data_IF_505324729128
#
_entry.id   IF_505324729128
#
_cell.length_a   1.000
_cell.length_b   1.000
_cell.length_c   1.000
_cell.angle_alpha   90.00
_cell.angle_beta   90.00
_cell.angle_gamma   90.00
#
_symmetry.space_group_name_H-M   'P 1'
#
loop_
_entity.id
_entity.type
_entity.pdbx_description
1 polymer ?
#
# COMPACT_ATOMS: atom_id res chain seq x y z
N UNK A 1 -11.78 -9.62 6.78
CA UNK A 1 -13.25 -10.02 6.27
C UNK A 1 -13.47 -8.72 4.76
N UNK A 2 -12.66 -8.26 4.74
CA UNK A 2 -13.40 -7.17 3.96
C UNK A 2 -12.65 -7.72 2.40
N UNK A 3 -11.25 -8.29 2.43
CA UNK A 3 -10.89 -8.77 1.26
C UNK A 3 -11.61 -9.92 0.64
N UNK A 4 -12.11 -10.96 1.61
CA UNK A 4 -13.17 -12.10 1.50
C UNK A 4 -14.67 -11.22 0.75
N UNK A 5 -15.09 -10.29 1.08
CA UNK A 5 -16.10 -9.39 0.95
C UNK A 5 -16.09 -8.61 -0.83
N UNK A 6 -14.82 -7.98 -1.21
CA UNK A 6 -14.53 -7.93 -2.29
C UNK A 6 -14.22 -9.08 -3.01
N UNK A 7 -13.62 -9.69 -2.70
CA UNK A 7 -13.67 -11.09 -3.53
C UNK A 7 -15.35 -11.67 -4.06
N UNK A 8 -16.04 -11.99 -3.06
CA UNK A 8 -17.26 -12.60 -3.50
C UNK A 8 -18.20 -11.42 -4.57
N UNK A 9 -18.24 -10.19 -4.17
CA UNK A 9 -18.62 -9.12 -4.87
C UNK A 9 -18.02 -8.75 -6.48
N UNK A 10 -16.24 -9.21 -6.45
CA UNK A 10 -15.86 -9.02 -7.87
C UNK A 10 -15.16 -10.14 -8.72
N UNK A 11 -15.08 -11.54 -7.58
CA UNK A 11 -14.45 -13.35 -7.87
C UNK A 11 -13.03 -12.63 -8.31
N UNK A 12 -12.32 -11.47 -7.77
CA UNK A 12 -11.27 -11.18 -7.64
C UNK A 12 -10.40 -10.63 -6.79
N UNK A 13 -9.32 -10.42 -6.11
CA UNK A 13 -8.46 -8.99 -5.45
C UNK A 13 -8.62 -8.02 -6.15
N UNK A 14 -8.38 -7.36 -5.18
CA UNK A 14 -8.74 -5.92 -5.77
C UNK A 14 -7.15 -5.62 -6.44
N UNK A 15 -6.95 -4.73 -6.96
CA UNK A 15 -5.41 -4.01 -7.55
C UNK A 15 -4.64 -3.83 -6.53
N UNK A 16 -3.32 -3.88 -6.32
CA UNK A 16 -2.53 -3.45 -5.29
C UNK A 16 -1.83 -1.88 -5.01
N UNK A 17 -2.11 -1.97 -6.33
CA UNK A 17 -2.16 -0.41 -6.38
C UNK A 17 -2.68 -0.17 -7.78
N UNK A 18 -3.29 0.84 -7.80
CA UNK A 18 -3.88 1.37 -8.96
C UNK A 18 -2.87 2.90 -9.83
N UNK A 19 -1.70 1.89 -10.31
CA UNK A 19 -0.90 3.13 -10.78
C UNK A 19 -0.97 3.55 -12.06
N UNK A 20 -1.65 4.98 -11.96
CA UNK A 20 -1.91 5.88 -13.33
C UNK A 20 -0.96 7.13 -13.47
N UNK A 21 -0.61 6.76 -14.96
CA UNK A 21 0.33 8.09 -15.15
C UNK A 21 1.74 8.67 -13.91
N UNK A 22 2.67 8.13 -14.39
CA UNK A 22 4.14 8.21 -13.75
C UNK A 22 3.66 8.35 -12.53
N UNK A 23 3.78 7.26 -11.59
CA UNK A 23 3.87 7.07 -10.19
C UNK A 23 3.58 5.73 -9.27
N UNK A 24 3.31 5.73 -8.16
CA UNK A 24 2.46 4.17 -7.67
C UNK A 24 1.25 4.16 -7.36
N UNK A 25 0.56 5.19 -7.27
CA UNK A 25 -0.89 5.20 -7.15
C UNK A 25 -1.74 4.99 -6.43
N UNK A 26 -2.91 5.16 -5.58
CA UNK A 26 -3.42 4.46 -4.44
C UNK A 26 -3.21 3.15 -3.93
N UNK A 27 -3.38 2.75 -3.28
CA UNK A 27 -3.03 1.51 -2.65
C UNK A 27 -4.50 0.52 -2.89
N UNK A 28 -4.37 -0.62 -2.54
CA UNK A 28 -5.37 -1.91 -2.49
C UNK A 28 -6.62 -1.05 -1.28
N UNK A 29 -5.92 -1.03 -0.22
CA UNK A 29 -6.94 -0.24 0.54
C UNK A 29 -8.09 0.63 -0.18
N UNK A 30 -7.91 1.58 -0.58
CA UNK A 30 -9.04 2.42 -1.24
C UNK A 30 -9.97 1.25 -1.91
N UNK A 31 -9.66 0.45 -2.85
CA UNK A 31 -10.68 -0.93 -3.31
C UNK A 31 -11.35 -1.28 -1.92
N UNK A 32 -10.82 -1.44 -0.86
CA UNK A 32 -11.89 -1.54 0.58
C UNK A 32 -12.57 -0.78 0.86
N UNK A 33 -12.60 0.39 0.96
CA UNK A 33 -13.34 1.53 2.01
C UNK A 33 -14.41 0.88 1.73
N UNK A 34 -15.49 1.04 0.97
CA UNK A 34 -16.75 -0.04 0.85
C UNK A 34 -17.23 -1.05 1.71
N UNK A 35 -16.13 -1.92 1.63
CA UNK A 35 -16.48 -3.59 2.42
C UNK A 35 -15.33 -2.90 3.92
N UNK A 36 -15.41 -1.42 4.46
CA UNK A 36 -14.83 -0.95 5.54
C UNK A 36 -15.49 -0.59 6.24
N UNK A 37 -16.65 0.27 5.94
CA UNK A 37 -17.55 0.95 6.09
C UNK A 37 -17.45 2.50 6.00
N UNK A 38 -16.23 2.17 4.75
CA UNK A 38 -16.06 3.89 4.58
C UNK A 38 -16.47 4.02 3.29
N UNK A 39 -18.12 3.84 3.15
CA UNK A 39 -18.20 3.84 1.90
C UNK A 39 -18.58 5.05 1.52
N UNK A 40 -19.11 6.06 2.07
CA UNK A 40 -19.07 7.83 1.62
C UNK A 40 -18.00 8.49 1.55
N UNK A 41 -16.50 8.02 2.02
CA UNK A 41 -15.44 8.30 1.90
C UNK A 41 -14.98 8.14 0.52
N UNK A 42 -15.60 6.45 0.02
CA UNK A 42 -15.73 5.88 -1.06
C UNK A 42 -15.56 6.87 -2.24
N UNK A 43 -17.29 7.20 -2.20
CA UNK A 43 -17.82 7.97 -3.54
C UNK A 43 -17.37 9.33 -3.65
N UNK A 44 -16.42 10.09 -2.52
CA UNK A 44 -15.81 11.56 -2.19
C UNK A 44 -14.64 11.44 -2.79
N UNK A 45 -14.13 10.49 -3.21
CA UNK A 45 -12.59 10.14 -2.98
C UNK A 45 -12.42 10.16 -5.14
N UNK A 46 -11.47 10.77 -5.24
CA UNK A 46 -11.29 10.73 -6.15
C UNK A 46 -10.46 9.79 -6.90
N UNK A 47 -10.58 9.46 -7.89
CA UNK A 47 -9.65 7.64 -8.78
C UNK A 47 -9.04 7.91 -9.64
N UNK A 48 -9.43 9.45 -10.01
CA UNK A 48 -8.61 9.68 -11.63
C UNK A 48 -7.28 10.61 -11.17
N UNK A 49 -7.39 10.30 -10.32
CA UNK A 49 -5.55 11.33 -10.27
C UNK A 49 -4.30 10.65 -10.84
N UNK A 50 -3.67 11.04 -11.23
CA UNK A 50 -2.14 10.87 -11.73
C UNK A 50 -1.30 10.55 -10.54
N UNK A 51 0.16 9.45 -10.59
CA UNK A 51 0.58 9.10 -9.60
C UNK A 51 0.68 8.98 -8.87
N UNK A 52 0.67 9.55 -7.16
CA UNK A 52 0.17 8.53 -5.39
C UNK A 52 -1.20 9.52 -5.62
N UNK A 53 -1.87 9.72 -5.87
CA UNK A 53 -3.34 9.96 -5.70
C UNK A 53 -3.44 11.28 -4.36
N UNK A 54 -2.05 11.93 -4.48
CA UNK A 54 -1.81 13.11 -3.12
C UNK A 54 -2.17 14.37 -3.73
N UNK A 55 -3.26 14.62 -4.53
CA UNK A 55 -3.53 15.98 -4.65
C UNK A 55 -4.57 16.56 -3.30
N UNK A 56 -4.81 17.97 -2.97
CA UNK A 56 -5.19 18.44 -2.10
C UNK A 56 -6.55 17.79 -1.63
N UNK A 57 -7.78 17.14 -2.60
CA UNK A 57 -8.72 16.71 -2.40
C UNK A 57 -8.70 15.50 -1.46
N UNK A 58 -8.20 14.11 -2.03
CA UNK A 58 -7.82 13.12 -1.06
C UNK A 58 -7.46 12.66 0.25
N UNK A 59 -5.94 13.97 0.42
CA UNK A 59 -5.36 13.84 1.75
C UNK A 59 -6.75 14.41 2.71
N UNK A 60 -7.40 15.88 2.24
CA UNK A 60 -7.97 16.57 3.00
C UNK A 60 -9.85 15.64 2.95
N UNK A 61 -9.82 14.56 2.29
CA UNK A 61 -10.86 13.58 2.91
C UNK A 61 -10.54 12.45 3.78
N UNK A 62 -9.04 12.40 4.09
CA UNK A 62 -8.95 11.64 5.07
C UNK A 62 -8.13 12.00 5.71
N UNK A 63 -7.85 13.48 5.99
CA UNK A 63 -7.30 14.40 7.15
C UNK A 63 -8.15 13.90 8.45
N UNK A 64 -8.80 13.43 9.09
CA UNK A 64 -9.15 13.33 10.34
C UNK A 64 -10.25 12.11 10.25
N UNK A 65 -10.03 11.06 9.40
CA UNK A 65 -10.65 9.86 9.45
C UNK A 65 -9.73 9.45 10.31
N UNK A 66 -9.94 8.46 11.29
CA UNK A 66 -9.38 7.56 11.98
C UNK A 66 -9.41 6.15 11.23
N UNK A 67 -8.68 5.83 10.70
CA UNK A 67 -9.39 4.38 9.88
C UNK A 67 -8.74 2.93 11.05
N UNK A 68 -9.06 2.91 12.03
CA UNK A 68 -8.90 1.90 12.82
C UNK A 68 -8.14 0.37 12.33
N UNK A 69 -9.15 -0.01 11.31
CA UNK A 69 -8.96 -1.60 10.75
C UNK A 69 -7.42 -1.73 10.32
N UNK A 70 -7.26 -0.03 9.60
CA UNK A 70 -5.33 -0.26 9.30
C UNK A 70 -4.18 -0.08 10.40
N UNK A 71 -4.69 0.03 11.45
CA UNK A 71 -3.79 0.14 12.86
C UNK A 71 -3.92 -1.15 13.47
N UNK A 72 -2.71 -1.59 14.00
CA UNK A 72 -2.36 -2.77 14.65
C UNK A 72 -2.32 -1.96 15.93
N UNK A 73 -3.36 -2.20 17.24
CA UNK A 73 -3.65 -2.08 18.33
C UNK A 73 -2.20 -1.75 19.43
N UNK A 74 -1.33 -2.85 19.09
CA UNK A 74 0.05 -2.97 20.19
C UNK A 74 0.82 -2.16 19.47
N UNK A 75 0.73 -1.67 18.17
CA UNK A 75 1.87 -1.07 17.73
C UNK A 75 2.52 0.30 18.47
N UNK A 76 4.10 0.46 19.03
CA UNK A 76 4.83 1.31 18.78
C UNK A 76 4.91 2.74 18.08
N UNK A 77 4.16 2.03 16.87
CA UNK A 77 4.68 3.56 15.92
C UNK A 77 2.94 4.29 15.60
N UNK A 78 3.45 5.77 15.37
CA UNK A 78 3.20 6.41 15.09
C UNK A 78 1.41 6.56 14.31
N UNK A 79 0.35 6.34 14.50
CA UNK A 79 -1.03 5.72 13.69
C UNK A 79 -0.83 6.72 12.83
N UNK A 80 -0.36 7.52 12.60
CA UNK A 80 -0.30 8.65 11.45
C UNK A 80 0.64 9.70 11.16
N UNK A 81 0.85 10.22 9.80
CA UNK A 81 2.11 10.85 9.40
C UNK A 81 1.45 12.00 7.98
N UNK A 82 2.03 13.27 8.90
CA UNK A 82 2.34 14.34 7.72
C UNK A 82 2.88 14.02 6.50
N UNK A 83 2.00 14.78 5.84
CA UNK A 83 2.24 14.82 4.42
C UNK A 83 3.55 16.13 3.77
N UNK A 84 4.16 15.50 2.93
CA UNK A 84 5.49 15.88 2.80
C UNK A 84 5.15 17.44 1.87
N UNK A 85 4.21 17.01 0.96
CA UNK A 85 3.79 17.73 -0.36
C UNK A 85 2.92 18.62 0.38
N UNK A 86 1.86 18.27 1.63
CA UNK A 86 0.84 18.91 1.71
C UNK A 86 1.15 19.09 3.41
N UNK A 87 2.17 19.91 3.76
CA UNK A 87 2.19 20.24 5.43
C UNK A 87 0.94 20.44 5.80
N UNK A 88 0.63 20.29 7.42
CA UNK A 88 -0.80 20.44 7.75
C UNK A 88 -1.22 18.97 7.97
N UNK A 89 -1.61 18.30 6.80
CA UNK A 89 -2.59 17.13 6.44
C UNK A 89 -2.09 16.11 7.38
N UNK A 90 -2.87 15.34 8.05
CA UNK A 90 -2.17 14.20 9.15
C UNK A 90 -3.11 12.78 8.83
N UNK A 91 -2.61 11.69 7.65
CA UNK A 91 -2.65 10.88 7.27
C UNK A 91 -3.07 9.51 8.20
N UNK A 92 -4.05 8.49 7.93
CA UNK A 92 -3.48 7.08 8.94
C UNK A 92 -2.41 6.45 7.78
N UNK A 93 -1.85 5.85 8.56
CA UNK A 93 -0.65 5.54 7.85
C UNK A 93 -0.52 3.78 8.24
N UNK A 94 -1.09 3.12 7.60
CA UNK A 94 -1.11 1.26 7.26
C UNK A 94 -0.25 0.29 8.47
N UNK A 95 -0.32 0.09 9.18
CA UNK A 95 0.26 -0.80 9.70
C UNK A 95 -0.01 -2.57 9.01
N UNK A 96 -0.34 -2.76 8.01
CA UNK A 96 -0.39 -3.77 6.91
C UNK A 96 -0.47 -3.85 5.99
N UNK A 97 0.30 -4.38 5.59
CA UNK A 97 0.93 -4.24 4.10
C UNK A 97 0.78 -5.13 3.33
N UNK A 98 -0.08 -5.10 1.83
CA UNK A 98 0.16 -5.95 0.91
C UNK A 98 1.02 -6.66 0.36
N UNK A 99 1.02 -8.07 0.23
CA UNK A 99 1.48 -8.85 -0.35
C UNK A 99 1.83 -8.89 -1.88
N UNK A 100 2.37 -8.23 -2.54
CA UNK A 100 2.54 -8.21 -4.31
C UNK A 100 3.88 -9.54 -4.41
N UNK A 101 4.74 -10.24 -3.47
CA UNK A 101 5.65 -11.26 -4.20
C UNK A 101 6.91 -10.62 -3.34
N UNK A 102 7.89 -11.56 -3.89
CA UNK A 102 9.49 -11.36 -3.34
C UNK A 102 10.04 -10.32 -3.75
N UNK A 103 11.14 -9.90 -4.01
CA UNK A 103 11.40 -8.78 -4.63
C UNK A 103 13.06 -9.65 -4.66
N UNK A 104 13.79 -9.53 -5.71
CA UNK A 104 15.34 -9.94 -5.68
C UNK A 104 16.54 -9.36 -4.97
N UNK A 105 16.32 -8.83 -4.12
CA UNK A 105 17.11 -7.23 -3.55
C UNK A 105 18.45 -8.11 -3.08
N UNK A 106 19.24 -8.71 -3.42
CA UNK A 106 20.65 -9.05 -3.00
C UNK A 106 21.52 -8.63 -3.66
N UNK A 107 21.89 -7.37 -3.12
CA UNK A 107 23.32 -6.65 -3.45
C UNK A 107 24.20 -7.05 -4.65
N UNK A 108 23.62 -5.97 -5.42
CA UNK A 108 24.68 -5.61 -7.11
C UNK A 108 24.86 -4.49 -6.56
N UNK A 109 26.56 -4.21 -5.95
CA UNK A 109 27.19 -2.49 -6.02
C UNK A 109 27.23 -2.32 -7.22
N UNK A 110 26.63 -1.63 -7.07
CA UNK A 110 26.74 -0.56 -8.47
C UNK A 110 25.11 -0.71 -9.00
N UNK A 111 24.23 -0.94 -8.69
CA UNK A 111 22.78 -0.41 -9.70
C UNK A 111 22.28 -0.18 -8.66
N UNK A 112 22.98 1.84 -9.17
CA UNK A 112 21.56 2.83 -8.79
C UNK A 112 20.74 2.29 -9.22
N UNK A 113 19.58 1.98 -8.64
CA UNK A 113 17.43 1.97 -8.96
C UNK A 113 17.60 0.64 -9.71
N UNK A 114 16.91 -0.66 -8.99
CA UNK A 114 15.96 -0.74 -9.05
C UNK A 114 14.80 -1.96 -8.51
N UNK A 115 13.83 -1.40 -8.57
CA UNK A 115 12.68 -2.90 -7.92
C UNK A 115 11.84 -3.56 -8.92
N UNK A 116 12.48 -4.23 -9.51
CA UNK A 116 12.56 -4.80 -10.72
C UNK A 116 12.20 -6.20 -9.82
N UNK A 117 10.93 -6.58 -9.93
CA UNK A 117 11.38 -8.06 -10.99
C UNK A 117 10.86 -7.67 -12.67
N UNK A 118 11.15 -8.25 -13.15
CA UNK A 118 10.74 -8.21 -14.82
C UNK A 118 10.15 -7.48 -15.51
N UNK A 119 8.69 -7.67 -14.41
CA UNK A 119 7.67 -7.07 -14.94
C UNK A 119 7.30 -5.52 -14.61
N UNK A 120 7.66 -5.02 -13.53
CA UNK A 120 7.93 -3.42 -13.03
C UNK A 120 8.63 -2.69 -12.68
N UNK A 121 8.53 -1.53 -13.42
CA UNK A 121 9.94 -0.39 -13.00
C UNK A 121 9.78 -0.15 -11.86
N UNK A 122 11.07 0.15 -11.01
CA UNK A 122 11.52 0.73 -9.96
C UNK A 122 11.14 2.20 -9.48
N UNK A 123 9.86 1.66 -8.60
CA UNK A 123 10.02 3.38 -8.29
C UNK A 123 9.96 3.46 -6.61
N UNK A 124 11.14 4.27 -6.08
CA UNK A 124 12.05 4.05 -5.18
C UNK A 124 10.88 5.03 -3.96
N UNK A 125 10.47 5.76 -5.01
CA UNK A 125 10.37 7.13 -4.05
C UNK A 125 8.92 7.74 -3.60
N UNK A 126 8.65 7.56 -2.59
CA UNK A 126 7.48 8.05 -1.86
C UNK A 126 7.76 9.40 -1.25
N UNK A 127 9.12 10.13 -1.20
CA UNK A 127 9.18 11.81 -1.09
C UNK A 127 8.08 12.53 -0.99
N UNK A 128 7.22 12.61 -2.30
CA UNK A 128 6.13 12.79 -2.51
C UNK A 128 5.11 13.31 -1.51
N UNK A 129 4.82 12.15 -0.91
CA UNK A 129 3.46 12.01 0.10
C UNK A 129 4.13 11.62 1.73
N UNK A 130 5.02 10.63 1.39
CA UNK A 130 5.95 10.26 3.31
C UNK A 130 6.91 10.44 3.16
N UNK A 131 7.21 10.74 4.86
CA UNK A 131 8.46 11.47 4.95
C UNK A 131 9.50 10.31 5.10
N UNK A 132 9.48 8.50 4.55
CA UNK A 132 10.45 7.54 4.72
C UNK A 132 10.33 7.33 3.43
N UNK A 133 11.24 6.65 2.56
CA UNK A 133 11.66 5.68 1.69
C UNK A 133 11.77 4.39 1.61
N UNK A 134 10.83 3.50 2.73
CA UNK A 134 10.89 2.38 3.08
C UNK A 134 9.59 2.00 1.95
N UNK A 135 10.14 0.29 1.65
CA UNK A 135 8.37 -0.05 0.78
C UNK A 135 9.16 -0.79 -0.57
N UNK A 136 8.36 -1.67 -0.53
CA UNK A 136 8.82 -2.74 -2.00
C UNK A 136 7.79 -3.00 -2.66
N UNK A 137 7.90 -2.96 -4.16
CA UNK A 137 6.93 -3.60 -4.64
C UNK A 137 7.40 -4.94 -5.99
N UNK A 138 6.38 -6.07 -5.81
CA UNK A 138 6.32 -7.06 -6.99
C UNK A 138 5.35 -6.91 -7.77
N UNK A 139 5.39 -8.53 -8.27
CA UNK A 139 4.43 -8.77 -9.23
C UNK A 139 4.05 -10.60 -9.20
N UNK A 140 4.56 -11.15 -8.35
CA UNK A 140 4.95 -12.40 -7.52
C UNK A 140 4.19 -12.61 -6.75
N UNK A 141 3.00 -11.82 -5.97
CA UNK A 141 2.00 -12.19 -5.12
C UNK A 141 0.59 -12.00 -5.53
N UNK A 142 -0.06 -11.33 -4.45
CA UNK A 142 -1.66 -11.25 -4.70
C UNK A 142 -2.04 -9.76 -4.90
N UNK A 143 -1.13 -9.02 -4.39
CA UNK A 143 -2.29 -7.67 -4.42
C UNK A 143 -0.73 -6.80 -5.34
N UNK A 144 -0.58 -7.13 -6.77
CA UNK A 144 0.27 -7.09 -7.37
C UNK A 144 0.13 -5.07 -8.04
N UNK A 145 0.29 -4.72 -8.26
CA UNK A 145 0.18 -3.24 -9.07
C UNK A 145 -0.40 -3.63 -10.57
N UNK A 146 -2.02 -2.57 -10.44
CA UNK A 146 -2.39 -2.84 -11.82
C UNK A 146 -2.75 -4.31 -12.74
N UNK A 147 -3.14 -5.18 -11.49
CA UNK A 147 -3.13 -6.35 -12.06
C UNK A 147 -4.45 -7.28 -10.68
N UNK A 148 -5.23 -7.59 -11.44
CA UNK A 148 -6.01 -8.59 -10.41
C UNK A 148 -5.67 -9.60 -10.56
N UNK A 149 -5.50 -10.78 -9.41
CA UNK A 149 -5.40 -11.86 -9.01
C UNK A 149 -7.04 -12.39 -8.35
N UNK A 150 -7.22 -13.38 -9.24
CA UNK A 150 -8.54 -14.73 -8.88
C UNK A 150 -7.79 -15.45 -7.75
N UNK A 151 -9.00 -16.20 -6.97
CA UNK A 151 -8.97 -17.63 -6.65
C UNK A 151 -8.28 -18.62 -7.52
N UNK A 152 -8.79 -18.48 -8.23
CA UNK A 152 -8.07 -19.96 -9.34
C UNK A 152 -6.79 -19.54 -9.97
N UNK A 153 -5.67 -18.17 -9.87
CA UNK A 153 -4.64 -17.96 -9.95
C UNK A 153 -3.66 -18.52 -8.93
N UNK A 154 -4.14 -18.81 -7.68
CA UNK A 154 -3.93 -19.10 -6.75
C UNK A 154 -3.29 -20.82 -6.72
N UNK A 155 -2.97 -21.50 -7.52
CA UNK A 155 -3.14 -23.01 -7.60
C UNK A 155 -2.76 -23.85 -6.85
N UNK A 156 -2.06 -23.53 -5.80
CA UNK A 156 -1.77 -24.16 -4.60
C UNK A 156 -3.09 -23.85 -3.64
N UNK A 157 -3.53 -23.07 -3.89
CA UNK A 157 -4.75 -22.80 -2.80
C UNK A 157 -4.41 -21.66 -1.81
N UNK A 158 -5.74 -21.19 -1.85
CA UNK A 158 -5.72 -19.93 -0.36
C UNK A 158 -5.44 -20.19 0.82
N UNK A 159 -5.14 -21.59 1.60
CA UNK A 159 -5.27 -21.76 2.64
C UNK A 159 -3.34 -21.96 2.70
N UNK A 160 -2.55 -21.94 1.74
CA UNK A 160 -0.86 -21.54 1.17
C UNK A 160 -0.72 -20.28 1.15
N UNK A 161 -1.66 -19.18 0.98
CA UNK A 161 -1.62 -18.15 0.54
C UNK A 161 -1.71 -17.04 1.44
N UNK A 162 -0.70 -16.03 1.91
CA UNK A 162 -0.71 -14.63 2.73
C UNK A 162 -1.15 -13.55 1.43
N UNK A 163 -1.83 -12.68 2.27
CA UNK A 163 -2.00 -12.03 1.40
C UNK A 163 -2.04 -10.42 1.86
N UNK A 164 -1.62 -10.11 3.18
CA UNK A 164 -2.04 -8.79 3.79
C UNK A 164 -0.69 -9.33 5.05
N UNK A 165 0.47 -8.46 5.85
CA UNK A 165 1.32 -8.79 6.49
C UNK A 165 1.48 -7.88 7.46
N UNK A 166 1.60 -8.19 8.67
CA UNK A 166 1.52 -6.69 9.82
C UNK A 166 3.41 -5.99 9.59
N UNK A 167 3.29 -4.65 9.53
CA UNK A 167 4.45 -4.09 9.73
C UNK A 167 4.51 -3.03 10.16
N UNK A 168 4.37 -3.44 11.86
CA UNK A 168 3.82 -2.20 13.06
C UNK A 168 5.46 -2.07 13.93
N UNK A 169 6.49 -2.22 13.79
CA UNK A 169 7.67 -2.04 14.37
C UNK A 169 8.71 -1.16 12.95
N UNK A 170 10.04 -0.78 14.35
CA UNK A 170 10.84 -0.14 13.81
C UNK A 170 12.30 -0.93 13.53
N UNK A 171 12.87 -1.13 12.46
CA UNK A 171 14.21 -1.55 12.54
C UNK A 171 15.62 -1.05 13.15
N UNK A 172 16.44 -1.59 13.70
CA UNK A 172 17.40 -0.50 13.93
C UNK A 172 18.32 -0.41 13.12
N UNK A 173 18.83 0.29 12.53
CA UNK A 173 20.13 0.49 11.81
C UNK A 173 21.07 1.95 11.72
N UNK A 174 22.49 1.60 12.30
CA UNK A 174 23.28 2.08 12.84
C UNK A 174 23.02 2.36 13.89
N UNK A 175 22.50 2.70 14.52
CA UNK A 175 21.63 2.98 15.76
C UNK A 175 20.51 4.04 15.77
N UNK A 176 19.89 3.95 14.49
CA UNK A 176 18.68 4.97 14.24
C UNK A 176 17.69 3.80 14.05
N UNK A 177 16.43 4.19 15.34
CA UNK A 177 15.15 3.18 14.66
C UNK A 177 14.74 4.20 13.66
N UNK A 178 14.40 3.03 12.85
CA UNK A 178 13.64 3.02 10.94
C UNK A 178 12.58 2.44 11.19
N UNK A 179 11.09 2.84 10.79
CA UNK A 179 10.33 2.62 10.80
C UNK A 179 10.04 1.62 9.48
N UNK A 180 9.83 0.49 9.32
CA UNK A 180 9.60 0.01 8.23
C UNK A 180 8.49 -0.19 7.51
N UNK A 181 8.04 0.41 6.64
CA UNK A 181 6.97 0.39 5.57
C UNK A 181 7.05 -0.23 3.88
#
# INVERSE_FOLDING_TARGET
>A
MALQNYHSAFQNFPLGVRNQNFGFGSSWWVGLLPYLEYGALYELYDHEIASCGFTPLNPALTADVKMMVMLCPSSPLNERVNGVLLPGVNMTMPHYAGISGATNTGTVSGSRNSFSDDLFPASSNSMCCLPHLDGRVSATGVLVPNRTVTIRDITDGTSNTIVVGEISSTVEKSGVQIRVD
#
